data_IF_774472517343
#
_entry.id   IF_774472517343
#
_cell.length_a   1.000
_cell.length_b   1.000
_cell.length_c   1.000
_cell.angle_alpha   90.00
_cell.angle_beta   90.00
_cell.angle_gamma   90.00
#
_symmetry.space_group_name_H-M   'P 1'
#
loop_
_entity.id
_entity.type
_entity.pdbx_description
1 polymer ?
#
# COMPACT_ATOMS: atom_id res chain seq x y z
N UNK A 1 -24.62 -2.10 12.81
CA UNK A 1 -24.07 -3.79 13.04
C UNK A 1 -24.58 -4.50 11.91
N UNK A 2 -25.76 -5.04 12.34
CA UNK A 2 -26.37 -5.68 11.01
C UNK A 2 -26.67 -5.97 10.17
N UNK A 3 -27.23 -4.41 9.32
CA UNK A 3 -27.56 -4.04 8.10
C UNK A 3 -25.80 -3.81 7.78
N UNK A 4 -24.95 -3.50 7.98
CA UNK A 4 -23.30 -3.13 7.73
C UNK A 4 -22.69 -4.45 7.39
N UNK A 5 -23.07 -5.63 8.45
CA UNK A 5 -23.01 -7.17 7.85
C UNK A 5 -23.16 -7.47 6.91
N UNK A 6 -24.80 -7.15 6.47
CA UNK A 6 -25.47 -7.58 5.60
C UNK A 6 -24.84 -7.22 4.22
N UNK A 7 -24.73 -5.72 4.31
CA UNK A 7 -23.95 -5.37 2.82
C UNK A 7 -22.56 -5.97 2.49
N UNK A 8 -21.56 -6.06 3.52
CA UNK A 8 -20.53 -7.03 3.53
C UNK A 8 -20.78 -8.37 2.66
N UNK A 9 -21.54 -8.76 3.56
CA UNK A 9 -21.99 -10.05 2.89
C UNK A 9 -22.73 -10.07 1.03
N UNK A 10 -23.34 -9.64 1.18
CA UNK A 10 -24.37 -9.11 -0.29
C UNK A 10 -23.06 -8.74 -1.45
N UNK A 11 -22.10 -7.86 -0.98
CA UNK A 11 -21.03 -7.68 -1.76
C UNK A 11 -20.42 -8.71 -2.36
N UNK A 12 -19.48 -9.18 -0.85
CA UNK A 12 -18.88 -10.24 -1.37
C UNK A 12 -19.37 -11.44 -1.84
N UNK A 13 -20.72 -11.73 -1.60
CA UNK A 13 -21.82 -12.75 -2.68
C UNK A 13 -21.52 -12.49 -4.06
N UNK A 14 -22.14 -11.20 -4.53
CA UNK A 14 -21.71 -10.32 -5.57
C UNK A 14 -20.24 -10.74 -6.18
N UNK A 15 -19.55 -10.24 -5.83
CA UNK A 15 -18.15 -10.72 -5.84
C UNK A 15 -17.56 -12.11 -6.44
N UNK A 16 -17.91 -12.88 -6.18
CA UNK A 16 -17.73 -14.40 -5.95
C UNK A 16 -18.61 -15.40 -7.15
N UNK A 17 -19.96 -14.60 -7.54
CA UNK A 17 -20.33 -14.94 -8.79
C UNK A 17 -20.05 -14.30 -10.15
N UNK A 18 -19.39 -12.67 -10.16
CA UNK A 18 -18.96 -12.08 -11.04
C UNK A 18 -17.66 -12.83 -12.01
N UNK A 19 -17.74 -12.86 -13.04
CA UNK A 19 -17.01 -12.99 -13.96
C UNK A 19 -15.96 -12.25 -14.54
N UNK A 20 -15.68 -10.83 -13.75
CA UNK A 20 -15.12 -9.72 -13.59
C UNK A 20 -15.10 -9.29 -12.50
N UNK A 21 -14.56 -9.79 -11.19
CA UNK A 21 -14.10 -9.37 -9.54
C UNK A 21 -13.69 -7.68 -9.70
N UNK A 22 -12.79 -7.78 -10.29
CA UNK A 22 -12.39 -6.41 -10.70
C UNK A 22 -13.26 -5.46 -11.43
N UNK A 23 -14.26 -5.59 -11.92
CA UNK A 23 -15.25 -5.03 -12.52
C UNK A 23 -16.10 -4.68 -11.44
N UNK A 24 -17.03 -5.81 -10.86
CA UNK A 24 -17.69 -5.71 -10.29
C UNK A 24 -17.29 -4.37 -8.92
N UNK A 25 -15.94 -4.83 -8.48
CA UNK A 25 -15.33 -4.37 -7.60
C UNK A 25 -15.16 -2.29 -7.25
N UNK A 26 -14.99 -2.15 -8.90
CA UNK A 26 -14.50 -0.92 -9.46
C UNK A 26 -16.36 -0.13 -9.50
N UNK A 27 -17.34 -0.51 -9.51
CA UNK A 27 -18.60 -0.19 -9.29
C UNK A 27 -19.46 -0.32 -8.39
N UNK A 28 -18.24 -0.73 -6.93
CA UNK A 28 -18.93 -0.79 -5.63
C UNK A 28 -17.55 -0.37 -4.57
N UNK A 29 -16.64 0.89 -5.51
CA UNK A 29 -15.84 1.24 -4.45
C UNK A 29 -15.96 2.09 -2.98
N UNK A 30 -17.08 2.29 -3.12
CA UNK A 30 -17.72 2.89 -2.08
C UNK A 30 -18.00 2.41 -0.75
N UNK A 31 -18.00 0.97 -1.28
CA UNK A 31 -18.59 -0.24 -0.88
C UNK A 31 -17.55 -0.79 0.02
N UNK A 32 -16.09 -0.47 -0.48
CA UNK A 32 -14.99 -1.42 -0.48
C UNK A 32 -13.94 -0.78 1.13
N UNK A 33 -14.74 -1.31 2.32
CA UNK A 33 -14.86 -0.96 3.64
C UNK A 33 -14.07 -1.18 4.56
N UNK A 34 -13.01 -0.92 5.52
CA UNK A 34 -12.72 -1.80 6.54
C UNK A 34 -13.62 -3.01 7.23
N UNK A 35 -14.65 -2.85 7.39
CA UNK A 35 -15.84 -3.50 7.85
C UNK A 35 -16.20 -4.85 6.82
N UNK A 36 -15.83 -4.18 5.36
CA UNK A 36 -16.35 -5.17 4.54
C UNK A 36 -15.06 -6.38 4.61
N UNK A 37 -13.57 -5.74 4.46
CA UNK A 37 -12.09 -6.66 4.47
C UNK A 37 -12.24 -7.51 5.79
N UNK A 38 -12.42 -6.52 6.62
CA UNK A 38 -12.36 -7.91 8.03
C UNK A 38 -13.94 -8.55 7.65
N UNK A 39 -15.15 -8.80 7.24
CA UNK A 39 -16.15 -9.71 7.55
C UNK A 39 -15.80 -10.76 6.53
N UNK A 40 -15.36 -10.20 5.53
CA UNK A 40 -15.07 -11.03 3.78
C UNK A 40 -13.46 -11.87 4.57
N UNK A 41 -12.67 -11.30 5.10
CA UNK A 41 -11.11 -12.13 5.79
C UNK A 41 -11.60 -13.31 7.18
N UNK A 42 -12.81 -12.90 7.77
CA UNK A 42 -13.38 -14.02 9.00
C UNK A 42 -13.74 -14.93 7.90
N UNK A 43 -14.71 -14.44 6.72
CA UNK A 43 -14.99 -16.14 6.00
C UNK A 43 -14.05 -16.89 5.25
N UNK A 44 -12.66 -16.04 5.23
CA UNK A 44 -11.54 -16.68 4.35
C UNK A 44 -11.05 -17.57 5.27
N UNK A 45 -10.62 -17.36 6.48
CA UNK A 45 -10.29 -17.77 7.70
C UNK A 45 -11.14 -18.88 8.33
N UNK A 46 -12.42 -19.03 8.05
CA UNK A 46 -13.21 -20.19 8.12
C UNK A 46 -13.10 -21.26 7.17
N UNK A 47 -13.29 -20.86 6.19
CA UNK A 47 -13.19 -21.63 5.00
C UNK A 47 -11.76 -22.72 4.87
N UNK A 48 -10.58 -21.90 5.47
CA UNK A 48 -9.32 -22.54 5.21
C UNK A 48 -9.52 -23.38 6.82
N UNK A 49 -10.07 -22.78 7.83
CA UNK A 49 -10.28 -23.81 9.16
C UNK A 49 -10.98 -25.22 8.54
N UNK A 50 -11.69 -25.16 7.96
CA UNK A 50 -12.59 -25.86 7.39
C UNK A 50 -12.13 -27.23 6.34
N UNK A 51 -11.02 -26.73 5.90
CA UNK A 51 -10.50 -27.83 5.17
C UNK A 51 -11.06 -27.24 3.70
N UNK A 52 -12.09 -26.54 3.12
CA UNK A 52 -12.70 -26.27 1.85
C UNK A 52 -11.62 -25.24 0.79
N UNK A 53 -10.84 -25.82 0.44
CA UNK A 53 -9.73 -25.05 -0.09
C UNK A 53 -10.42 -24.46 -1.52
N UNK A 54 -11.32 -24.52 -2.54
CA UNK A 54 -11.96 -24.39 -3.43
C UNK A 54 -12.29 -23.13 -3.23
N UNK A 55 -13.01 -23.42 -1.93
CA UNK A 55 -13.62 -22.14 -1.52
C UNK A 55 -13.20 -20.99 -1.08
N UNK A 56 -11.84 -21.35 -0.35
CA UNK A 56 -11.18 -20.71 0.71
C UNK A 56 -10.04 -19.60 -0.88
N UNK A 57 -10.18 -20.66 -2.06
CA UNK A 57 -8.94 -19.74 -3.10
C UNK A 57 -9.79 -19.01 -3.82
N UNK A 58 -10.88 -19.00 -4.44
CA UNK A 58 -12.46 -17.99 -4.71
C UNK A 58 -12.46 -17.07 -3.90
N UNK A 59 -12.75 -17.30 -2.35
CA UNK A 59 -12.70 -15.93 -1.73
C UNK A 59 -11.38 -15.32 -1.81
N UNK A 60 -10.06 -16.26 -1.68
CA UNK A 60 -8.60 -15.14 -1.94
C UNK A 60 -8.66 -14.28 -3.24
N UNK A 61 -9.26 -14.91 -4.39
CA UNK A 61 -9.31 -14.16 -5.45
C UNK A 61 -9.78 -12.99 -5.56
N UNK A 62 -11.37 -12.92 -5.33
CA UNK A 62 -12.57 -12.22 -5.07
C UNK A 62 -11.79 -11.00 -4.15
N UNK A 63 -11.42 -11.03 -3.30
CA UNK A 63 -10.50 -10.37 -2.07
C UNK A 63 -9.36 -9.22 -2.85
N UNK A 64 -8.64 -10.27 -3.20
CA UNK A 64 -7.54 -9.45 -3.90
C UNK A 64 -7.96 -8.64 -5.28
N UNK A 65 -8.69 -8.99 -6.09
CA UNK A 65 -9.60 -8.16 -6.72
C UNK A 65 -9.99 -6.69 -6.08
N UNK A 66 -10.79 -6.85 -5.30
CA UNK A 66 -11.68 -6.13 -4.39
C UNK A 66 -10.40 -5.23 -3.67
N UNK A 67 -8.92 -5.73 -2.90
CA UNK A 67 -8.11 -5.07 -2.62
C UNK A 67 -7.19 -3.87 -3.46
N UNK A 68 -7.12 -4.79 -4.73
CA UNK A 68 -6.17 -3.65 -6.13
C UNK A 68 -7.40 -2.62 -6.73
N UNK A 69 -8.58 -2.96 -6.77
CA UNK A 69 -9.25 -1.63 -6.88
C UNK A 69 -9.56 -1.27 -5.63
N UNK A 70 -9.59 -1.16 -4.69
CA UNK A 70 -9.25 -0.44 -3.28
C UNK A 70 -8.11 0.51 -3.09
N UNK A 71 -6.81 -0.25 -3.34
CA UNK A 71 -5.63 0.33 -3.28
C UNK A 71 -5.89 1.21 -4.69
N UNK A 72 -5.95 1.38 -5.96
CA UNK A 72 -5.71 1.49 -6.84
C UNK A 72 -6.14 2.91 -6.70
N UNK A 73 -7.74 3.19 -5.89
CA UNK A 73 -8.19 4.48 -5.69
C UNK A 73 -7.73 5.54 -4.33
N UNK A 74 -6.56 4.80 -3.86
CA UNK A 74 -6.01 5.51 -3.08
C UNK A 74 -5.08 6.72 -3.89
N UNK A 75 -4.49 7.31 -2.56
CA UNK A 75 -3.40 8.52 -2.68
C UNK A 75 -2.15 7.73 -3.37
N UNK A 76 -1.34 7.90 -4.25
CA UNK A 76 -0.01 7.58 -4.70
C UNK A 76 0.64 6.99 -3.54
N UNK A 77 0.93 7.86 -2.76
CA UNK A 77 1.49 8.06 -1.25
C UNK A 77 1.57 6.88 -0.31
N UNK A 78 -0.17 6.87 -0.42
CA UNK A 78 -0.61 5.71 0.64
C UNK A 78 -0.10 4.54 -0.22
N UNK A 79 -0.48 4.52 -1.70
CA UNK A 79 -0.40 3.35 -2.24
C UNK A 79 0.79 2.42 -2.25
N UNK A 80 1.92 3.25 -2.59
CA UNK A 80 3.70 3.15 -2.05
C UNK A 80 3.51 2.63 -0.59
N UNK A 81 3.45 3.35 0.15
CA UNK A 81 3.34 2.54 1.63
C UNK A 81 3.11 1.26 1.97
N UNK A 82 1.77 1.28 1.14
CA UNK A 82 1.11 0.09 1.34
C UNK A 82 1.55 -1.63 0.90
N UNK A 83 1.99 -0.74 -0.43
CA UNK A 83 2.95 -1.77 -1.06
C UNK A 83 4.10 -2.20 -0.18
N UNK A 84 5.15 -0.76 0.31
CA UNK A 84 6.39 -1.62 1.34
C UNK A 84 6.23 -1.82 2.25
N UNK A 85 4.96 -1.70 3.16
CA UNK A 85 4.19 -2.46 4.14
C UNK A 85 4.36 -3.58 4.01
N UNK A 86 3.72 -4.15 3.01
CA UNK A 86 3.35 -6.15 2.78
C UNK A 86 4.88 -6.30 1.80
N UNK A 87 6.15 -5.83 1.79
CA UNK A 87 6.38 -6.77 1.11
C UNK A 87 7.56 -7.40 2.23
N UNK A 88 7.78 -8.35 1.78
CA UNK A 88 8.10 -9.54 2.79
C UNK A 88 9.38 -9.42 2.88
N UNK A 89 10.28 -8.75 2.75
CA UNK A 89 11.73 -8.12 3.26
C UNK A 89 12.57 -6.53 2.33
N UNK A 90 13.95 -6.55 2.49
CA UNK A 90 14.98 -5.10 1.58
C UNK A 90 14.52 -5.60 0.25
N UNK A 91 14.82 -6.71 -0.12
CA UNK A 91 14.78 -7.14 -1.69
C UNK A 91 13.63 -6.67 -2.68
N UNK A 92 12.32 -7.08 -1.73
CA UNK A 92 11.01 -6.51 -2.68
C UNK A 92 11.23 -5.17 -2.38
N UNK A 93 11.44 -4.01 -0.82
CA UNK A 93 11.42 -2.78 -1.21
C UNK A 93 11.82 -2.57 -2.24
N UNK A 94 12.92 -2.58 -2.27
CA UNK A 94 14.22 -2.17 -3.21
C UNK A 94 13.35 -2.70 -4.86
N UNK A 95 12.94 -3.77 -4.78
CA UNK A 95 12.51 -3.53 -6.78
C UNK A 95 11.01 -2.67 -6.46
N UNK A 96 10.27 -2.27 -5.32
CA UNK A 96 9.47 -1.18 -5.74
C UNK A 96 9.29 0.10 -5.68
N UNK A 97 10.75 0.50 -4.94
CA UNK A 97 11.24 1.70 -5.35
C UNK A 97 12.30 1.55 -7.04
N UNK A 98 12.83 0.92 -7.43
CA UNK A 98 12.97 0.81 -8.44
C UNK A 98 11.85 0.94 -9.48
N UNK A 99 10.95 0.35 -9.57
CA UNK A 99 9.22 0.27 -10.19
C UNK A 99 8.81 1.71 -10.26
N UNK A 100 9.01 2.12 -9.32
CA UNK A 100 8.78 3.90 -9.55
C UNK A 100 10.10 4.66 -9.89
N UNK A 101 10.98 4.05 -10.28
CA UNK A 101 11.54 4.90 -10.77
C UNK A 101 11.96 6.39 -11.14
N UNK A 102 12.14 7.74 -11.92
CA UNK A 102 12.04 9.13 -11.64
C UNK A 102 10.64 9.50 -11.07
N UNK A 103 9.71 8.83 -10.93
CA UNK A 103 8.19 9.56 -10.26
C UNK A 103 8.13 9.67 -9.03
N UNK A 104 9.39 8.60 -8.57
CA UNK A 104 9.32 8.49 -7.17
C UNK A 104 9.81 9.63 -6.04
N UNK A 105 11.53 10.25 -6.26
CA UNK A 105 11.20 11.64 -5.63
C UNK A 105 9.74 12.47 -5.44
N UNK A 106 9.69 13.03 -6.67
CA UNK A 106 8.34 14.14 -6.31
C UNK A 106 7.24 13.07 -5.76
N UNK A 107 6.96 11.84 -5.56
CA UNK A 107 5.81 11.34 -4.93
C UNK A 107 6.36 11.80 -3.23
N UNK A 108 7.42 11.59 -3.24
CA UNK A 108 8.08 11.62 -1.64
C UNK A 108 8.34 12.46 -0.94
N UNK A 109 8.43 13.83 -2.18
CA UNK A 109 8.46 15.11 -1.34
C UNK A 109 6.90 15.75 -1.41
N UNK A 110 5.89 14.95 -2.59
CA UNK A 110 4.57 15.77 -2.65
C UNK A 110 3.72 16.19 -1.41
N UNK A 111 3.06 17.34 -1.58
CA UNK A 111 2.09 17.75 -0.21
C UNK A 111 2.63 17.96 1.10
N UNK A 112 3.49 18.62 0.75
CA UNK A 112 4.37 19.02 1.65
C UNK A 112 5.40 17.93 2.64
N UNK A 113 5.33 16.44 1.82
CA UNK A 113 6.34 15.24 2.65
C UNK A 113 5.01 14.43 3.32
N UNK A 114 3.63 14.46 2.74
CA UNK A 114 2.59 13.28 3.47
C UNK A 114 3.29 12.62 3.55
N UNK A 115 3.75 11.46 2.93
CA UNK A 115 4.51 10.23 2.85
C UNK A 115 5.43 10.18 4.22
N UNK A 116 6.26 11.14 4.34
CA UNK A 116 6.74 10.83 5.75
C UNK A 116 5.89 11.10 6.68
N UNK A 117 5.48 12.08 6.99
CA UNK A 117 4.66 12.36 8.06
C UNK A 117 3.19 10.99 8.03
N UNK A 118 3.07 10.39 7.71
CA UNK A 118 2.01 9.26 7.24
C UNK A 118 2.97 8.16 8.33
N UNK A 119 4.13 8.26 7.51
CA UNK A 119 4.60 7.23 7.89
C UNK A 119 5.30 7.37 9.75
N UNK A 120 5.75 8.48 9.71
CA UNK A 120 6.22 8.62 10.98
C UNK A 120 4.77 8.81 12.53
N UNK A 121 3.73 9.26 11.75
CA UNK A 121 2.58 8.95 13.10
C UNK A 121 2.27 7.41 13.00
N UNK A 122 1.99 6.51 11.81
CA UNK A 122 2.20 5.25 12.04
C UNK A 122 3.38 4.36 13.12
N UNK A 123 4.34 5.07 12.98
CA UNK A 123 5.65 4.36 13.41
C UNK A 123 5.05 4.41 14.96
N UNK A 124 4.92 5.63 15.17
CA UNK A 124 4.72 6.29 16.99
C UNK A 124 3.17 5.40 17.32
N UNK A 125 2.32 5.48 16.62
CA UNK A 125 0.98 4.44 16.82
C UNK A 125 1.48 3.10 17.23
N UNK A 126 2.52 2.60 16.40
CA UNK A 126 3.15 1.00 16.72
C UNK A 126 3.89 1.49 17.88
N UNK A 127 4.89 2.06 18.42
CA UNK A 127 5.20 2.60 19.74
C UNK A 127 4.32 2.05 20.54
N UNK A 128 3.20 3.22 20.38
CA UNK A 128 2.52 3.54 21.68
C UNK A 128 1.60 1.85 22.06
N UNK A 129 1.76 0.91 20.89
CA UNK A 129 0.83 -0.06 21.48
C UNK A 129 1.19 -1.15 22.49
N UNK A 130 0.25 -1.74 23.09
CA UNK A 130 0.98 -2.91 24.07
C UNK A 130 2.06 -3.70 23.26
N UNK A 131 2.46 -4.42 24.11
CA UNK A 131 3.76 -5.79 23.86
C UNK A 131 2.86 -6.70 23.03
N UNK A 132 2.97 -6.99 21.72
CA UNK A 132 2.86 -8.05 20.92
C UNK A 132 3.90 -8.31 20.01
N UNK A 133 3.61 -9.78 19.87
CA UNK A 133 4.97 -10.42 19.00
C UNK A 133 5.60 -9.78 17.56
N UNK A 134 4.43 -9.12 16.92
CA UNK A 134 4.49 -8.71 15.70
C UNK A 134 5.16 -7.23 15.89
N UNK A 135 4.80 -6.24 16.57
CA UNK A 135 5.60 -5.01 17.35
C UNK A 135 6.75 -4.98 16.60
N UNK A 136 7.59 -5.70 17.15
CA UNK A 136 9.19 -5.43 17.23
C UNK A 136 9.50 -5.65 15.48
N UNK A 137 8.99 -6.64 15.04
CA UNK A 137 9.31 -6.59 13.39
C UNK A 137 8.48 -5.41 12.48
N UNK A 138 7.46 -5.04 13.32
CA UNK A 138 6.67 -4.01 12.53
C UNK A 138 7.28 -2.69 12.41
N UNK A 139 8.23 -2.26 13.56
CA UNK A 139 8.50 -1.12 14.23
C UNK A 139 10.09 -0.82 13.20
N UNK A 140 10.59 -2.33 13.13
CA UNK A 140 11.97 -2.26 12.44
C UNK A 140 11.66 -2.17 11.33
N UNK A 141 10.36 -2.88 10.45
CA UNK A 141 9.82 -2.36 9.13
C UNK A 141 9.76 -0.90 8.95
N UNK A 142 9.05 -0.32 9.45
CA UNK A 142 8.67 1.16 9.22
C UNK A 142 9.77 1.65 9.26
N UNK A 143 10.90 1.76 10.43
CA UNK A 143 11.78 2.47 10.44
C UNK A 143 13.13 2.16 9.26
N UNK A 144 13.29 0.89 8.71
CA UNK A 144 13.91 0.83 7.29
C UNK A 144 13.57 1.77 6.55
N UNK A 145 11.85 1.51 5.72
CA UNK A 145 10.97 1.86 4.95
C UNK A 145 11.30 3.44 5.30
N UNK A 146 11.42 4.46 6.19
CA UNK A 146 11.62 5.76 6.31
C UNK A 146 13.33 5.82 6.34
N UNK A 147 13.97 5.38 6.06
CA UNK A 147 15.29 5.46 6.29
C UNK A 147 15.93 5.50 4.16
N UNK A 148 15.30 4.58 4.09
CA UNK A 148 15.19 4.29 2.57
C UNK A 148 14.56 5.06 1.78
N UNK A 149 13.50 5.30 1.71
CA UNK A 149 12.61 6.90 1.47
C UNK A 149 13.49 8.17 1.29
N UNK A 150 14.13 8.49 2.43
CA UNK A 150 14.90 9.66 3.00
C UNK A 150 15.87 9.57 2.20
N UNK A 151 16.63 8.26 1.61
CA UNK A 151 17.60 8.35 1.04
C UNK A 151 18.11 8.68 -0.28
N UNK A 152 16.59 8.42 -0.64
CA UNK A 152 15.90 7.96 -2.13
C UNK A 152 15.93 9.76 -2.58
N UNK A 153 15.47 10.56 -1.53
CA UNK A 153 14.94 12.06 -1.54
C UNK A 153 16.29 12.79 -1.98
N UNK A 154 17.19 12.46 -0.78
CA UNK A 154 18.41 13.26 -1.10
C UNK A 154 18.74 12.49 -1.96
N UNK A 155 19.01 11.63 -2.47
CA UNK A 155 19.90 11.42 -3.67
C UNK A 155 19.34 12.03 -4.95
N UNK A 156 18.25 12.49 -5.05
CA UNK A 156 17.38 12.86 -5.88
C UNK A 156 17.81 14.84 -6.11
N UNK A 157 17.89 14.94 -4.72
CA UNK A 157 17.83 16.52 -4.88
C UNK A 157 19.36 16.35 -5.11
N UNK A 158 20.15 15.98 -4.69
CA UNK A 158 21.62 16.08 -4.75
C UNK A 158 21.84 15.78 -6.75
N UNK A 159 21.30 15.35 -6.98
CA UNK A 159 21.44 15.07 -8.57
C UNK A 159 21.06 16.55 -9.46
N UNK A 160 19.70 16.92 -9.08
CA UNK A 160 18.78 18.29 -9.20
C UNK A 160 19.73 19.17 -9.27
N UNK A 161 20.67 19.56 -8.51
CA UNK A 161 21.77 20.74 -8.01
C UNK A 161 23.01 20.60 -9.06
N UNK A 162 23.20 19.35 -9.24
CA UNK A 162 24.73 18.92 -9.87
C UNK A 162 24.44 19.56 -11.81
N UNK A 163 23.32 19.88 -12.09
CA UNK A 163 23.20 19.60 -13.52
C UNK A 163 22.86 21.40 -14.05
N UNK A 164 23.12 22.52 -13.34
CA UNK A 164 23.07 23.31 -13.48
C UNK A 164 24.26 24.58 -13.99
N UNK A 165 25.62 24.25 -13.62
CA UNK A 165 26.43 24.71 -13.90
C UNK A 165 27.47 24.54 -14.86
N UNK A 166 27.47 24.59 -15.95
CA UNK A 166 27.94 24.24 -17.34
C UNK A 166 27.72 24.64 -18.73
N UNK A 167 27.34 26.61 -18.28
CA UNK A 167 27.91 27.13 -20.20
C UNK A 167 27.73 28.22 -19.68
N UNK A 168 29.18 28.76 -19.44
CA UNK A 168 29.25 29.77 -19.29
C UNK A 168 30.81 30.19 -19.64
N UNK A 169 31.49 30.10 -21.02
CA UNK A 169 32.54 30.64 -21.23
C UNK A 169 32.61 31.15 -22.79
N UNK A 170 32.43 32.24 -22.38
CA UNK A 170 32.22 33.40 -23.81
C UNK A 170 33.88 33.29 -24.50
N UNK A 171 33.70 32.60 -26.08
CA UNK A 171 34.84 33.44 -27.01
C UNK A 171 34.62 34.62 -27.23
N UNK A 172 35.62 35.25 -26.66
CA UNK A 172 35.72 36.38 -27.05
C UNK A 172 36.70 36.31 -28.19
N UNK A 173 35.91 37.07 -29.72
CA UNK A 173 36.63 37.47 -30.75
C UNK A 173 37.80 38.46 -30.51
#
# INVERSE_FOLDING_TARGET
MRQSQRRSTDLLALLLDSRDPAATARENLGALSEEFFMTAGTFLTLARKEGNADVATRLERALMAAWDVKQSSLRPELQLLNRLVRAGGEPERRQIYLEGGPSLPPLLSSDGRWFFRTLERLTGDVERQPPNPDKVPLLSKLKAIAREAEAIEKQATKKGFGNGNGNGNGKKA
#
